data_IF_346753676982
#
_entry.id   IF_346753676982
#
_cell.length_a   1.000
_cell.length_b   1.000
_cell.length_c   1.000
_cell.angle_alpha   90.00
_cell.angle_beta   90.00
_cell.angle_gamma   90.00
#
_symmetry.space_group_name_H-M   'P 1'
#
loop_
_entity.id
_entity.type
_entity.pdbx_description
1 polymer ?
#
# COMPACT_ATOMS: atom_id res chain seq x y z
N UNK A 1 13.18 1.73 -14.80
CA UNK A 1 12.92 0.76 -15.47
C UNK A 1 12.35 -0.61 -14.63
N UNK A 2 11.39 -0.73 -14.77
CA UNK A 2 10.56 -2.01 -13.54
C UNK A 2 12.11 -3.13 -13.65
N UNK A 3 12.50 -3.45 -12.53
CA UNK A 3 13.14 -4.96 -12.27
C UNK A 3 12.30 -5.76 -13.08
N UNK A 4 12.31 -6.97 -14.07
CA UNK A 4 11.15 -7.58 -14.20
C UNK A 4 12.13 -8.65 -13.27
N UNK A 5 10.77 -8.82 -12.23
CA UNK A 5 10.96 -9.88 -11.33
C UNK A 5 11.26 -11.32 -12.10
N UNK A 6 12.07 -11.72 -11.63
CA UNK A 6 12.42 -13.30 -12.54
C UNK A 6 11.51 -13.95 -11.96
N UNK A 7 10.26 -14.41 -12.66
CA UNK A 7 9.33 -15.87 -12.62
C UNK A 7 10.29 -17.09 -13.13
N UNK A 8 10.30 -17.83 -11.54
CA UNK A 8 10.84 -19.17 -11.70
C UNK A 8 9.38 -20.61 -12.10
N UNK A 9 9.86 -21.32 -12.51
CA UNK A 9 9.15 -22.45 -12.24
C UNK A 9 8.88 -22.89 -11.14
N UNK A 10 7.77 -23.71 -11.32
CA UNK A 10 7.47 -24.62 -10.08
C UNK A 10 8.60 -25.31 -9.80
N UNK A 11 9.08 -26.20 -10.27
CA UNK A 11 10.01 -27.13 -10.21
C UNK A 11 11.04 -26.27 -9.86
N UNK A 12 11.87 -25.34 -10.19
CA UNK A 12 12.88 -24.40 -9.26
C UNK A 12 12.40 -23.66 -8.21
N UNK A 13 11.35 -23.13 -8.02
CA UNK A 13 10.82 -22.62 -6.63
C UNK A 13 10.29 -24.44 -5.54
N UNK A 14 10.45 -25.40 -6.12
CA UNK A 14 10.25 -26.65 -5.16
C UNK A 14 11.72 -26.89 -4.90
N UNK A 15 12.56 -27.10 -5.74
CA UNK A 15 14.08 -27.13 -5.54
C UNK A 15 15.07 -26.37 -4.56
N UNK A 16 14.60 -24.77 -4.70
CA UNK A 16 15.26 -23.92 -3.61
C UNK A 16 13.92 -23.43 -2.62
N UNK A 17 12.90 -23.93 -2.34
CA UNK A 17 12.08 -23.28 -1.03
C UNK A 17 12.75 -23.68 0.42
N UNK A 18 13.81 -24.04 0.61
CA UNK A 18 14.46 -24.36 1.87
C UNK A 18 15.29 -23.07 1.89
N UNK A 19 15.86 -22.76 0.67
CA UNK A 19 16.72 -21.52 0.90
C UNK A 19 16.09 -20.04 0.86
N UNK A 20 14.96 -20.46 -0.20
CA UNK A 20 13.78 -18.82 0.05
C UNK A 20 13.73 -18.68 1.32
N UNK A 21 12.92 -19.62 2.27
CA UNK A 21 12.97 -19.71 3.53
C UNK A 21 14.06 -19.70 4.23
N UNK A 22 14.83 -19.68 4.31
CA UNK A 22 16.26 -19.18 5.17
C UNK A 22 16.75 -17.95 4.59
N UNK A 23 16.71 -17.42 3.29
CA UNK A 23 16.64 -16.15 3.13
C UNK A 23 15.71 -14.94 3.94
N UNK A 24 14.31 -15.42 3.74
CA UNK A 24 13.06 -14.60 4.13
C UNK A 24 13.67 -14.19 5.58
N UNK A 25 14.23 -15.66 6.42
CA UNK A 25 14.15 -15.37 7.83
C UNK A 25 15.68 -14.56 8.72
N UNK A 26 16.50 -14.73 7.45
CA UNK A 26 17.49 -13.38 7.59
C UNK A 26 16.91 -12.20 7.30
N UNK A 27 16.48 -12.06 6.12
CA UNK A 27 16.22 -10.35 5.61
C UNK A 27 15.14 -10.05 5.96
N UNK A 28 14.18 -10.72 6.60
CA UNK A 28 13.03 -10.06 7.27
C UNK A 28 11.69 -10.20 6.41
N UNK A 29 10.90 -8.62 6.04
CA UNK A 29 9.75 -7.99 5.37
C UNK A 29 10.84 -7.47 3.98
N UNK A 30 12.01 -7.64 4.41
CA UNK A 30 12.74 -6.47 2.91
C UNK A 30 13.01 -7.74 2.19
N UNK A 31 13.10 -8.97 2.77
CA UNK A 31 13.49 -9.93 1.54
C UNK A 31 12.53 -9.83 -0.25
N UNK A 32 13.67 -9.69 -0.85
CA UNK A 32 13.02 -9.85 -2.26
C UNK A 32 11.55 -11.26 -2.76
N UNK A 33 10.63 -10.96 -2.70
CA UNK A 33 9.76 -11.89 -3.08
C UNK A 33 10.03 -12.81 -4.41
N UNK A 34 9.62 -13.96 -4.18
CA UNK A 34 9.70 -14.92 -5.23
C UNK A 34 8.39 -14.84 -6.04
N UNK A 35 8.42 -14.55 -7.33
CA UNK A 35 7.29 -14.91 -8.18
C UNK A 35 7.61 -16.28 -9.16
N UNK A 36 6.50 -17.15 -9.23
CA UNK A 36 6.23 -18.64 -9.56
C UNK A 36 5.20 -18.64 -10.52
N UNK A 37 6.10 -19.17 -11.73
CA UNK A 37 5.03 -19.45 -12.87
C UNK A 37 5.72 -19.55 -14.50
N UNK A 38 5.07 -19.54 -15.50
CA UNK A 38 5.81 -19.38 -16.55
C UNK A 38 6.55 -17.98 -16.69
N UNK A 39 7.36 -17.45 -18.15
CA UNK A 39 7.54 -16.45 -18.52
C UNK A 39 6.24 -15.84 -19.13
N UNK A 40 5.86 -14.22 -18.78
CA UNK A 40 4.70 -13.96 -18.98
C UNK A 40 3.56 -14.34 -18.80
N UNK A 41 3.51 -15.02 -17.55
CA UNK A 41 2.36 -16.04 -16.78
C UNK A 41 2.45 -16.52 -15.55
N UNK A 42 2.80 -15.19 -14.69
CA UNK A 42 2.78 -15.42 -13.10
C UNK A 42 1.72 -15.88 -12.47
N UNK A 43 1.62 -17.06 -11.08
CA UNK A 43 0.81 -17.90 -11.31
C UNK A 43 0.55 -17.79 -9.56
N UNK A 44 1.86 -17.38 -8.93
CA UNK A 44 1.96 -17.42 -7.43
C UNK A 44 2.89 -16.61 -7.14
N UNK A 45 2.99 -15.88 -6.22
CA UNK A 45 3.79 -15.07 -5.45
C UNK A 45 4.75 -15.40 -4.10
N UNK A 46 5.51 -15.60 -3.65
CA UNK A 46 5.95 -16.32 -2.31
C UNK A 46 6.84 -15.02 -1.63
N UNK A 47 6.45 -14.56 -0.43
CA UNK A 47 7.15 -13.44 0.24
C UNK A 47 6.99 -13.77 1.70
N UNK A 48 7.97 -13.18 2.20
CA UNK A 48 7.85 -12.81 3.92
C UNK A 48 6.58 -12.47 4.43
N UNK A 49 5.96 -13.70 5.59
CA UNK A 49 5.09 -13.39 6.16
C UNK A 49 4.43 -11.89 6.74
N UNK A 50 5.81 -11.21 7.78
CA UNK A 50 5.42 -9.76 8.04
C UNK A 50 5.15 -9.17 6.70
N UNK A 51 5.70 -9.04 5.66
CA UNK A 51 5.28 -8.20 4.51
C UNK A 51 4.05 -8.76 3.95
N UNK A 52 3.78 -9.95 4.16
CA UNK A 52 1.89 -9.99 3.60
C UNK A 52 1.28 -9.26 4.77
N UNK A 53 1.57 -9.98 5.66
CA UNK A 53 0.67 -9.14 6.95
C UNK A 53 0.70 -7.43 6.78
N UNK A 54 1.38 -6.98 6.49
CA UNK A 54 2.00 -4.98 6.02
C UNK A 54 0.74 -5.06 4.61
N UNK A 55 1.19 -5.29 3.63
CA UNK A 55 0.38 -5.47 2.88
C UNK A 55 -0.91 -5.60 2.31
N UNK A 56 -1.44 -6.72 3.65
CA UNK A 56 -2.73 -6.56 3.66
C UNK A 56 -3.74 -5.85 4.65
N UNK A 57 -2.65 -5.28 5.67
CA UNK A 57 -3.33 -4.06 6.28
C UNK A 57 -3.18 -3.00 5.42
N UNK A 58 -2.42 -3.03 4.19
CA UNK A 58 -2.29 -1.54 3.61
C UNK A 58 -3.63 -1.98 2.99
N UNK A 59 -3.74 -2.94 2.18
CA UNK A 59 -5.11 -2.98 1.53
C UNK A 59 -6.52 -2.95 1.92
N UNK A 60 -6.70 -3.32 3.21
CA UNK A 60 -7.68 -3.27 4.07
C UNK A 60 -8.11 -1.68 4.80
N UNK A 61 -7.03 -0.72 4.52
CA UNK A 61 -6.82 0.40 4.59
C UNK A 61 -7.53 1.79 4.07
N UNK A 62 -6.81 1.28 2.52
CA UNK A 62 -7.20 1.52 1.09
C UNK A 62 -8.90 1.16 0.92
N UNK A 63 -9.58 0.13 1.09
CA UNK A 63 -10.70 -0.47 0.71
C UNK A 63 -11.64 0.22 1.67
N UNK A 64 -11.32 0.79 3.47
CA UNK A 64 -12.15 1.34 3.95
C UNK A 64 -11.74 3.22 3.93
N UNK A 65 -10.82 3.66 3.48
CA UNK A 65 -10.40 5.11 2.65
C UNK A 65 -11.40 5.25 1.88
N UNK A 66 -11.38 4.26 0.53
CA UNK A 66 -12.46 4.17 -0.34
C UNK A 66 -14.55 4.44 0.16
N UNK A 67 -14.48 3.30 0.80
CA UNK A 67 -15.74 3.43 1.79
C UNK A 67 -15.93 4.66 2.18
N UNK A 68 -15.06 5.00 2.87
CA UNK A 68 -15.88 6.57 3.85
C UNK A 68 -15.66 7.71 2.99
N UNK A 69 -14.77 7.46 1.75
CA UNK A 69 -15.31 8.64 0.90
C UNK A 69 -16.36 8.45 -0.52
N UNK A 70 -17.22 7.02 -0.26
CA UNK A 70 -17.89 7.05 -1.09
C UNK A 70 -19.12 7.25 -0.54
N UNK A 71 -19.09 7.60 1.04
CA UNK A 71 -20.08 7.97 2.20
C UNK A 71 -20.03 9.36 1.96
N UNK A 72 -19.27 10.02 1.77
CA UNK A 72 -18.79 11.52 2.22
C UNK A 72 -19.68 11.89 0.92
N UNK A 73 -19.65 11.43 -0.35
CA UNK A 73 -19.49 11.97 -2.01
C UNK A 73 -21.07 11.87 -1.63
N UNK A 74 -21.89 10.43 -1.25
CA UNK A 74 -23.45 10.82 -0.71
C UNK A 74 -23.87 12.21 -0.01
N UNK A 75 -23.40 12.18 0.56
CA UNK A 75 -24.18 13.34 1.36
C UNK A 75 -23.77 14.92 1.11
N UNK A 76 -21.63 14.91 0.82
CA UNK A 76 -21.23 16.47 0.33
C UNK A 76 -20.97 16.09 -1.44
N UNK A 77 -21.94 16.72 -2.17
CA UNK A 77 -21.43 16.84 -3.42
C UNK A 77 -20.36 17.64 -3.40
N UNK A 78 -19.14 16.84 -4.16
CA UNK A 78 -18.05 17.58 -4.52
C UNK A 78 -16.59 16.99 -4.91
N UNK A 79 -15.72 17.21 -5.09
CA UNK A 79 -14.51 16.46 -5.68
C UNK A 79 -13.62 16.68 -4.28
N UNK A 80 -12.66 15.43 -3.75
CA UNK A 80 -12.01 15.79 -3.25
C UNK A 80 -10.53 16.49 -3.75
N UNK A 81 -10.09 17.16 -2.71
CA UNK A 81 -9.01 17.90 -3.48
C UNK A 81 -7.67 16.81 -3.66
N UNK A 82 -7.00 16.83 -4.55
CA UNK A 82 -5.46 16.54 -5.01
C UNK A 82 -4.96 16.57 -3.57
N UNK A 83 -4.80 16.86 -2.80
CA UNK A 83 -3.83 17.14 -1.68
C UNK A 83 -4.34 15.97 -0.34
N UNK A 84 -5.51 16.24 -0.30
CA UNK A 84 -6.32 14.75 0.23
C UNK A 84 -5.70 13.65 0.15
N UNK A 85 -5.83 13.77 -1.10
CA UNK A 85 -5.80 12.32 -1.87
C UNK A 85 -4.10 11.45 -1.89
N UNK A 86 -3.59 12.62 -1.98
CA UNK A 86 -2.11 12.24 -1.74
C UNK A 86 -1.72 12.15 0.30
N UNK A 87 -2.35 12.59 0.63
CA UNK A 87 -2.65 12.28 2.56
C UNK A 87 -2.83 11.14 2.68
N UNK A 88 -3.99 10.87 2.11
CA UNK A 88 -4.64 9.62 2.04
C UNK A 88 -3.50 8.09 1.58
N UNK A 89 -2.89 8.47 0.57
CA UNK A 89 -2.42 7.43 -0.03
C UNK A 89 -1.13 7.35 0.63
N UNK A 90 -0.68 8.51 1.35
CA UNK A 90 0.85 8.00 2.10
C UNK A 90 0.35 7.45 3.53
N UNK A 91 -0.97 8.09 4.25
CA UNK A 91 -1.35 7.23 5.07
C UNK A 91 -1.67 5.42 5.14
N UNK A 92 -2.16 5.08 3.52
CA UNK A 92 -1.95 3.48 3.65
C UNK A 92 -0.99 3.36 3.37
N UNK A 93 0.04 4.08 2.45
CA UNK A 93 1.27 3.66 2.48
C UNK A 93 2.09 3.32 4.05
N UNK A 94 1.62 3.84 5.08
CA UNK A 94 2.44 3.40 6.18
C UNK A 94 3.41 4.61 6.22
N UNK A 95 3.62 5.83 5.02
CA UNK A 95 4.70 7.09 5.59
C UNK A 95 3.69 8.50 6.31
N UNK A 96 2.44 8.09 6.69
CA UNK A 96 2.02 9.23 7.40
C UNK A 96 0.91 7.94 8.38
N UNK A 97 0.97 8.83 9.52
CA UNK A 97 0.01 8.31 10.60
C UNK A 97 -1.36 9.22 10.12
N UNK A 98 -2.85 8.52 11.03
CA UNK A 98 -3.64 9.01 10.74
C UNK A 98 -3.71 10.16 11.84
N UNK A 99 -3.17 10.74 12.50
CA UNK A 99 -2.88 11.90 13.30
C UNK A 99 -2.24 13.13 12.57
N UNK A 100 -1.61 12.39 11.97
CA UNK A 100 -0.67 13.60 11.01
C UNK A 100 -1.68 13.91 9.57
N UNK A 101 -2.60 13.03 9.30
CA UNK A 101 -3.33 13.58 8.54
C UNK A 101 -4.24 14.32 8.75
N UNK A 102 -5.38 14.16 10.10
CA UNK A 102 -5.93 14.88 11.08
C UNK A 102 -5.41 16.24 10.91
N UNK A 103 -3.69 16.56 11.18
CA UNK A 103 -3.44 18.10 11.60
C UNK A 103 -3.26 18.59 10.48
N UNK A 104 -3.14 18.22 9.10
CA UNK A 104 -2.53 18.56 8.35
C UNK A 104 -3.97 19.00 7.36
N UNK A 105 -4.96 18.21 7.73
CA UNK A 105 -6.60 18.33 7.44
C UNK A 105 -6.83 19.66 7.77
N UNK A 106 -7.25 19.71 9.58
CA UNK A 106 -7.06 21.10 10.23
C UNK A 106 -6.80 22.27 9.93
N UNK A 107 -5.35 21.98 9.57
CA UNK A 107 -4.71 23.25 9.30
C UNK A 107 -5.09 23.89 7.84
N UNK A 108 -5.37 22.84 6.57
CA UNK A 108 -6.01 23.53 5.99
C UNK A 108 -7.59 24.14 5.65
N UNK A 109 -7.98 23.88 6.15
CA UNK A 109 -9.24 24.11 6.86
C UNK A 109 -9.51 25.48 7.27
N UNK A 110 -8.23 25.83 8.73
CA UNK A 110 -7.64 26.99 9.85
C UNK A 110 -7.31 27.57 8.47
N UNK A 111 -6.19 27.64 7.87
CA UNK A 111 -6.02 28.51 6.63
C UNK A 111 -7.20 29.40 5.40
N UNK A 112 -8.10 28.55 5.05
CA UNK A 112 -8.90 28.31 3.95
C UNK A 112 -9.99 29.53 4.61
N UNK A 113 -10.30 28.95 5.86
CA UNK A 113 -11.10 29.94 6.68
C UNK A 113 -10.70 31.24 7.10
N UNK A 114 -9.63 31.63 7.21
CA UNK A 114 -8.75 32.98 7.40
C UNK A 114 -8.28 33.20 6.08
N UNK A 115 -8.57 33.05 5.06
CA UNK A 115 -8.63 33.59 3.66
C UNK A 115 -9.98 34.08 3.37
N UNK A 116 -10.73 33.41 3.44
CA UNK A 116 -12.45 33.55 3.49
C UNK A 116 -12.76 34.77 4.07
N UNK A 117 -12.48 35.64 5.65
CA UNK A 117 -12.31 36.46 5.96
C UNK A 117 -11.71 37.92 6.13
N UNK A 118 -10.80 37.58 4.89
CA UNK A 118 -9.39 39.05 4.55
C UNK A 118 -9.79 39.74 3.18
#
# INVERSE_FOLDING_TARGET
>A
MASSKKVVSPSEAAAALVETLARFRREGGEAEPVTIGAEGLPEAVVLPYAEYERLAAQRELAEAFASARGSVLAEVPGEFSPEVDADVAQVTAGHMTFEELEARTLDRWRRRLSDDHS
#
